data_IF_518403173080
#
_entry.id   IF_518403173080
#
_cell.length_a   1.000
_cell.length_b   1.000
_cell.length_c   1.000
_cell.angle_alpha   90.00
_cell.angle_beta   90.00
_cell.angle_gamma   90.00
#
_symmetry.space_group_name_H-M   'P 1'
#
loop_
_entity.id
_entity.type
_entity.pdbx_description
1 polymer ?
#
# COMPACT_ATOMS: atom_id res chain seq x y z
N UNK A 1 34.63 7.74 14.37
CA UNK A 1 33.47 6.84 15.04
C UNK A 1 32.10 7.52 14.90
N UNK A 2 32.18 8.33 15.41
CA UNK A 2 30.53 9.56 15.60
C UNK A 2 29.60 9.29 14.58
N UNK A 3 30.70 9.63 13.22
CA UNK A 3 29.35 9.56 12.12
C UNK A 3 29.38 8.79 11.82
N UNK A 4 29.68 7.34 11.38
CA UNK A 4 29.89 5.80 11.44
C UNK A 4 28.69 5.33 12.43
N UNK A 5 28.42 5.78 13.75
CA UNK A 5 27.25 5.61 14.65
C UNK A 5 26.01 5.79 13.53
N UNK A 6 26.13 7.35 13.38
CA UNK A 6 24.80 8.48 13.25
C UNK A 6 24.17 7.45 11.90
N UNK A 7 25.49 7.46 10.82
CA UNK A 7 24.73 6.96 9.75
C UNK A 7 24.45 5.17 9.64
N UNK A 8 24.68 4.57 10.66
CA UNK A 8 24.57 3.15 11.22
C UNK A 8 22.32 3.29 11.62
N UNK A 9 22.63 4.34 12.48
CA UNK A 9 21.39 4.57 12.91
C UNK A 9 20.00 5.17 11.90
N UNK A 10 20.52 6.42 11.00
CA UNK A 10 19.80 6.84 10.46
C UNK A 10 19.71 5.42 9.27
N UNK A 11 20.39 4.69 8.68
CA UNK A 11 20.22 3.39 7.76
C UNK A 11 19.23 2.26 8.25
N UNK A 12 19.05 2.47 10.28
CA UNK A 12 18.56 1.02 10.44
C UNK A 12 17.11 1.83 10.35
N UNK A 13 17.36 3.06 10.60
CA UNK A 13 15.67 4.08 10.75
C UNK A 13 14.79 4.19 9.93
N UNK A 14 15.72 4.18 8.43
CA UNK A 14 15.09 4.25 7.24
C UNK A 14 14.23 2.59 6.77
N UNK A 15 15.38 1.87 7.41
CA UNK A 15 15.02 0.21 6.84
C UNK A 15 13.94 -0.23 7.34
N UNK A 16 13.83 0.47 9.07
CA UNK A 16 12.67 -0.03 10.17
C UNK A 16 11.47 1.08 9.16
N UNK A 17 11.51 2.49 8.46
CA UNK A 17 10.04 3.25 8.14
C UNK A 17 9.89 2.52 7.57
N UNK A 18 10.74 2.09 6.11
CA UNK A 18 10.41 0.98 4.60
C UNK A 18 9.65 -0.03 4.83
N UNK A 19 10.07 -0.53 6.05
CA UNK A 19 9.47 -2.16 6.07
C UNK A 19 7.80 -1.43 6.59
N UNK A 20 7.58 -0.75 7.87
CA UNK A 20 6.48 -0.33 8.33
C UNK A 20 5.26 0.68 7.32
N UNK A 21 6.00 1.41 6.57
CA UNK A 21 5.73 2.00 5.63
C UNK A 21 4.51 1.15 4.31
N UNK A 22 5.76 -0.10 4.25
CA UNK A 22 5.36 -0.71 3.09
C UNK A 22 3.92 -1.82 3.15
N UNK A 23 3.41 -2.11 3.67
CA UNK A 23 1.95 -2.59 3.93
C UNK A 23 0.95 -1.52 3.74
N UNK A 24 1.24 -0.34 3.64
CA UNK A 24 -0.02 0.64 3.56
C UNK A 24 0.20 1.16 2.06
N UNK A 25 1.37 1.46 1.91
CA UNK A 25 1.68 1.83 -0.07
C UNK A 25 1.25 0.26 -0.93
N UNK A 26 1.60 -0.69 -0.45
CA UNK A 26 0.92 -2.06 -1.36
C UNK A 26 -0.74 -2.12 -0.82
N UNK A 27 -1.75 -1.56 -0.09
CA UNK A 27 -2.33 -1.74 -0.09
C UNK A 27 -3.34 -0.10 -0.44
N UNK A 28 -2.57 0.40 -0.71
CA UNK A 28 -3.09 1.78 -1.74
C UNK A 28 -2.86 1.75 -3.35
N UNK A 29 -1.86 0.72 -3.92
CA UNK A 29 -1.62 0.29 -5.19
C UNK A 29 -2.89 -0.81 -5.39
N UNK A 30 -3.02 -2.02 -4.22
CA UNK A 30 -3.91 -3.00 -4.63
C UNK A 30 -5.19 -2.14 -4.64
N UNK A 31 -5.55 -1.22 -4.05
CA UNK A 31 -6.79 -0.85 -4.31
C UNK A 31 -7.33 -0.04 -5.83
N UNK A 32 -6.21 0.43 -6.25
CA UNK A 32 -6.05 0.98 -7.25
C UNK A 32 -5.78 0.26 -8.33
N UNK A 33 -5.42 -1.69 -8.31
CA UNK A 33 -5.78 -2.86 -9.51
C UNK A 33 -7.39 -2.83 -9.79
N UNK A 34 -6.50 -3.31 -11.40
CA UNK A 34 -7.73 -4.10 -11.86
C UNK A 34 -8.13 -5.24 -11.70
N UNK A 35 -9.30 -6.08 -11.53
CA UNK A 35 -9.46 -7.14 -11.13
C UNK A 35 -8.48 -8.14 -11.18
N UNK A 36 -7.56 -8.40 -12.87
CA UNK A 36 -7.22 -9.43 -13.39
C UNK A 36 -5.80 -9.07 -13.04
N UNK A 37 -5.25 -7.81 -12.26
CA UNK A 37 -3.91 -7.90 -12.05
C UNK A 37 -4.02 -7.98 -10.48
N UNK A 38 -4.90 -7.92 -9.83
CA UNK A 38 -4.56 -8.32 -8.64
C UNK A 38 -3.44 -9.79 -7.97
N UNK A 39 -3.78 -10.32 -9.13
CA UNK A 39 -3.25 -11.87 -9.17
C UNK A 39 -1.41 -12.13 -9.57
N UNK A 40 -1.32 -10.72 -9.83
CA UNK A 40 0.19 -10.48 -10.20
C UNK A 40 0.66 -9.79 -9.47
N UNK A 41 2.13 -10.22 -9.17
CA UNK A 41 2.70 -9.55 -8.14
C UNK A 41 3.90 -8.35 -9.00
N UNK A 42 2.93 -7.05 -9.06
CA UNK A 42 3.56 -5.64 -9.28
C UNK A 42 3.77 -4.73 -8.48
N UNK A 43 4.49 -4.19 -7.95
CA UNK A 43 4.53 -2.83 -7.07
C UNK A 43 4.09 -2.16 -8.02
N UNK A 44 3.63 -1.60 -8.76
CA UNK A 44 3.04 -0.50 -8.88
C UNK A 44 1.90 -1.15 -10.25
N UNK A 45 0.61 0.06 -10.03
CA UNK A 45 -0.30 -0.36 -11.28
C UNK A 45 -0.13 -0.27 -12.87
N UNK A 46 -0.86 -1.57 -13.46
CA UNK A 46 0.18 -1.45 -15.25
C UNK A 46 -1.24 -0.68 -15.53
N UNK A 47 -2.83 -1.26 -14.94
CA UNK A 47 -4.02 -0.34 -15.11
C UNK A 47 -3.75 0.34 -13.99
N UNK A 48 -4.56 2.02 -14.03
CA UNK A 48 -5.04 2.52 -12.92
C UNK A 48 -6.80 2.55 -12.99
N UNK A 49 -7.07 1.53 -11.71
CA UNK A 49 -9.21 1.09 -11.78
C UNK A 49 -9.31 2.08 -10.44
N UNK A 50 -10.75 2.37 -10.73
CA UNK A 50 -11.64 2.76 -9.75
C UNK A 50 -12.47 2.18 -9.31
N UNK A 51 -12.47 1.02 -10.37
CA UNK A 51 -13.60 -0.30 -10.05
C UNK A 51 -13.87 -0.47 -8.26
N UNK A 52 -13.39 -1.40 -7.74
CA UNK A 52 -12.83 -1.56 -6.46
C UNK A 52 -13.45 -0.84 -5.64
N UNK A 53 -13.71 0.83 -5.56
CA UNK A 53 -13.78 1.93 -4.40
C UNK A 53 -15.18 1.86 -5.21
N UNK A 54 -15.88 1.81 -6.56
CA UNK A 54 -17.08 1.70 -7.39
C UNK A 54 -17.68 0.54 -6.54
N UNK A 55 -17.37 -0.91 -6.78
CA UNK A 55 -17.94 -1.80 -5.91
C UNK A 55 -18.26 -1.29 -4.31
N UNK A 56 -17.34 -1.45 -3.47
CA UNK A 56 -17.21 -1.47 -2.42
C UNK A 56 -18.55 -0.53 -2.13
N UNK A 57 -18.47 0.75 -2.55
CA UNK A 57 -19.61 1.82 -2.38
C UNK A 57 -20.98 1.95 -2.96
N UNK A 58 -21.44 0.46 -4.23
CA UNK A 58 -22.73 0.42 -4.21
C UNK A 58 -22.79 -1.26 -4.38
N UNK A 59 -22.01 -2.06 -4.22
CA UNK A 59 -22.48 -3.31 -4.30
C UNK A 59 -22.81 -4.42 -2.87
N UNK A 60 -22.18 -3.62 -1.87
CA UNK A 60 -22.10 -3.99 -0.55
C UNK A 60 -22.90 -3.63 0.54
N UNK A 61 -22.63 -3.69 1.89
CA UNK A 61 -23.15 -3.31 3.22
C UNK A 61 -22.12 -2.19 3.74
N UNK A 62 -21.13 -1.86 3.09
CA UNK A 62 -19.73 -1.34 3.73
C UNK A 62 -20.18 -0.08 4.15
N UNK A 63 -21.22 0.37 3.56
CA UNK A 63 -21.93 2.40 3.48
C UNK A 63 -22.24 1.56 4.77
N UNK A 64 -23.83 0.91 4.99
CA UNK A 64 -24.41 0.40 6.23
C UNK A 64 -23.74 0.33 7.54
N UNK A 65 -22.22 -0.21 7.44
CA UNK A 65 -21.57 -0.94 8.55
C UNK A 65 -20.75 0.10 9.09
N UNK A 66 -20.55 1.50 8.20
CA UNK A 66 -19.51 2.13 8.75
C UNK A 66 -20.72 3.60 9.37
N UNK A 67 -21.82 3.35 9.55
CA UNK A 67 -22.77 4.58 10.41
C UNK A 67 -22.94 3.71 11.61
#
# INVERSE_FOLDING_TARGET
MKMLKRAAFYLLLLAIVFVAVFPFYYAIVTSLKSGTELFQASLWPRTFSLANYRNVLTEGPFLRNLV
#
